data_IF_067878588235
#
_entry.id   IF_067878588235
#
_cell.length_a   1.000
_cell.length_b   1.000
_cell.length_c   1.000
_cell.angle_alpha   90.00
_cell.angle_beta   90.00
_cell.angle_gamma   90.00
#
_symmetry.space_group_name_H-M   'P 1'
#
loop_
_entity.id
_entity.type
_entity.pdbx_description
1 polymer ?
#
# COMPACT_ATOMS: atom_id res chain seq x y z
N UNK A 1 21.25 -1.02 14.55
CA UNK A 1 20.35 -2.14 14.92
C UNK A 1 19.02 -1.66 14.11
N UNK A 2 18.39 -2.42 13.71
CA UNK A 2 17.03 -1.98 12.89
C UNK A 2 16.03 -2.53 13.54
N UNK A 3 15.48 -1.53 14.53
CA UNK A 3 14.48 -1.87 15.59
C UNK A 3 13.03 -2.19 15.02
N UNK A 4 12.72 -3.46 15.17
CA UNK A 4 11.19 -3.55 14.94
C UNK A 4 10.48 -2.43 15.59
N UNK A 5 9.72 -2.04 15.57
CA UNK A 5 8.38 -1.06 16.12
C UNK A 5 8.05 -2.24 16.84
N UNK A 6 8.34 -2.32 17.94
CA UNK A 6 6.93 -2.95 19.07
C UNK A 6 5.73 -2.57 19.14
N UNK A 7 5.05 -3.42 18.19
CA UNK A 7 3.30 -3.61 17.69
C UNK A 7 2.88 -3.88 19.69
N UNK A 8 1.73 -2.63 19.45
CA UNK A 8 0.67 -2.59 20.70
C UNK A 8 -0.36 -3.40 20.58
N UNK A 9 -0.87 -4.33 21.27
CA UNK A 9 -2.49 -4.92 21.66
C UNK A 9 -3.52 -3.62 20.87
N UNK A 10 -4.53 -3.82 20.62
CA UNK A 10 -5.55 -2.70 20.06
C UNK A 10 -5.91 -1.75 21.10
N UNK A 11 -5.73 -2.26 22.53
CA UNK A 11 -6.13 -1.29 23.78
C UNK A 11 -5.26 -0.92 23.76
N UNK A 12 -3.85 -0.72 23.25
CA UNK A 12 -2.65 0.36 24.03
C UNK A 12 -1.91 -0.83 24.97
N UNK A 13 -2.52 -1.21 25.85
CA UNK A 13 -2.01 -1.51 27.10
C UNK A 13 -0.76 -2.90 26.89
N UNK A 14 -0.74 -3.88 26.19
CA UNK A 14 -0.15 -4.47 25.99
C UNK A 14 1.41 -4.71 24.60
N UNK A 15 2.25 -5.02 25.43
CA UNK A 15 3.14 -5.50 23.94
C UNK A 15 3.01 -6.61 23.50
N UNK A 16 3.09 -6.60 22.18
CA UNK A 16 2.72 -8.10 21.82
C UNK A 16 4.40 -8.54 21.10
N UNK A 17 4.96 -9.62 21.56
CA UNK A 17 5.67 -10.12 21.39
C UNK A 17 5.61 -11.24 20.36
N UNK A 18 4.59 -12.13 20.36
CA UNK A 18 4.03 -13.13 20.05
C UNK A 18 3.94 -13.18 18.52
N UNK A 19 4.05 -13.94 17.83
CA UNK A 19 4.21 -13.66 16.12
C UNK A 19 2.55 -13.97 15.92
N UNK A 20 1.88 -14.93 16.87
CA UNK A 20 0.39 -14.94 16.65
C UNK A 20 -0.38 -13.95 16.69
N UNK A 21 0.03 -13.65 17.87
CA UNK A 21 -0.80 -12.41 18.63
C UNK A 21 -0.84 -11.34 18.22
N UNK A 22 0.56 -10.73 17.11
CA UNK A 22 0.29 -10.00 15.90
C UNK A 22 -0.10 -10.40 14.64
N UNK A 23 0.04 -11.26 14.05
CA UNK A 23 -0.73 -11.73 13.27
C UNK A 23 -2.67 -11.60 13.53
N UNK A 24 -2.92 -12.00 14.16
CA UNK A 24 -4.56 -11.93 15.22
C UNK A 24 -4.37 -10.27 15.06
N UNK A 25 -3.99 -9.27 16.14
CA UNK A 25 -4.22 -7.86 16.01
C UNK A 25 -4.04 -7.27 14.55
N UNK A 26 -3.10 -8.01 12.84
CA UNK A 26 -2.89 -6.96 12.36
C UNK A 26 -4.59 -7.27 11.61
N UNK A 27 -4.83 -8.76 11.57
CA UNK A 27 -6.07 -9.43 11.27
C UNK A 27 -7.21 -8.11 11.72
N UNK A 28 -7.34 -7.85 13.20
CA UNK A 28 -8.21 -7.40 13.67
C UNK A 28 -8.60 -6.15 12.85
N UNK A 29 -7.04 -5.44 12.90
CA UNK A 29 -7.21 -3.84 12.26
C UNK A 29 -7.24 -3.32 10.61
N UNK A 30 -7.30 -4.28 10.15
CA UNK A 30 -7.64 -4.65 9.14
C UNK A 30 -8.64 -5.16 8.62
N UNK A 31 -9.54 -5.94 9.22
CA UNK A 31 -10.93 -5.74 9.25
C UNK A 31 -11.73 -4.60 9.64
N UNK A 32 -11.14 -4.12 10.58
CA UNK A 32 -11.91 -2.89 11.52
C UNK A 32 -11.95 -1.70 10.37
N UNK A 33 -10.49 -1.40 9.39
CA UNK A 33 -10.09 -0.44 8.92
C UNK A 33 -11.15 -0.63 7.52
N UNK A 34 -11.23 -1.76 6.87
CA UNK A 34 -11.70 -2.10 5.44
C UNK A 34 -13.18 -2.63 5.43
N UNK A 35 -13.41 -2.99 6.93
CA UNK A 35 -15.05 -3.11 6.80
C UNK A 35 -15.94 -1.53 7.44
N UNK A 36 -14.85 -0.76 8.00
CA UNK A 36 -15.59 0.66 8.06
C UNK A 36 -16.55 0.79 7.49
N UNK A 37 -18.24 0.69 7.66
CA UNK A 37 -18.72 1.64 6.72
C UNK A 37 -18.39 3.12 6.48
N UNK A 38 -17.86 3.29 5.68
CA UNK A 38 -18.28 5.24 5.24
C UNK A 38 -18.99 5.38 4.45
N UNK A 39 -19.80 6.27 5.44
CA UNK A 39 -20.89 7.16 4.58
C UNK A 39 -20.26 8.57 3.96
N UNK A 40 -20.10 8.68 2.19
CA UNK A 40 -19.59 9.55 1.60
C UNK A 40 -20.79 10.26 1.61
N UNK A 41 -21.02 11.68 1.77
CA UNK A 41 -21.90 12.67 1.45
C UNK A 41 -22.31 12.95 0.31
N UNK A 42 -23.13 12.96 -0.53
CA UNK A 42 -23.18 13.76 -1.97
C UNK A 42 -22.68 15.36 -1.97
N UNK A 43 -22.80 15.78 -1.31
CA UNK A 43 -21.73 17.36 -0.75
C UNK A 43 -20.48 16.82 -1.21
N UNK A 44 -19.88 15.39 -0.81
CA UNK A 44 -18.17 15.46 -0.61
C UNK A 44 -18.09 15.00 -1.35
N UNK A 45 -19.36 14.48 -2.88
CA UNK A 45 -19.00 14.05 -3.90
C UNK A 45 -19.16 14.98 -5.14
N UNK A 46 -19.85 16.01 -4.69
CA UNK A 46 -20.13 17.22 -5.66
C UNK A 46 -18.96 18.45 -5.36
N UNK A 47 -18.33 18.53 -3.85
CA UNK A 47 -17.12 19.11 -4.04
C UNK A 47 -16.04 18.74 -4.64
N UNK A 48 -15.74 17.28 -4.83
CA UNK A 48 -14.74 16.49 -5.50
C UNK A 48 -14.59 17.06 -7.26
N UNK A 49 -13.23 17.87 -7.59
CA UNK A 49 -13.12 18.11 -8.53
C UNK A 49 -12.71 17.04 -9.21
N UNK A 50 -13.37 16.33 -10.61
CA UNK A 50 -13.10 14.67 -11.42
C UNK A 50 -12.43 15.27 -12.17
N UNK A 51 -11.02 14.62 -12.08
CA UNK A 51 -9.42 14.57 -13.12
C UNK A 51 -10.32 14.20 -14.31
N UNK A 52 -10.17 14.98 -15.46
CA UNK A 52 -10.37 14.38 -17.17
C UNK A 52 -10.07 12.37 -16.89
N UNK A 53 -11.08 11.50 -17.13
CA UNK A 53 -10.54 10.17 -17.57
C UNK A 53 -9.64 10.06 -18.49
N UNK A 54 -8.57 9.51 -17.45
CA UNK A 54 -6.72 9.54 -18.02
C UNK A 54 -7.08 8.25 -19.29
N UNK A 55 -7.59 8.03 -20.43
CA UNK A 55 -7.03 6.97 -21.32
C UNK A 55 -5.76 6.75 -21.58
N UNK A 56 -4.97 7.04 -21.23
CA UNK A 56 -3.20 6.89 -21.77
C UNK A 56 -3.52 5.76 -20.64
N UNK A 57 -3.99 5.62 -19.44
CA UNK A 57 -3.76 4.41 -18.59
C UNK A 57 -4.16 2.91 -19.07
N UNK A 58 -5.42 3.01 -20.04
CA UNK A 58 -5.76 1.58 -21.09
C UNK A 58 -4.80 1.54 -21.69
N UNK A 59 -3.76 2.07 -22.12
CA UNK A 59 -2.80 1.98 -23.53
C UNK A 59 -1.57 1.02 -22.71
N UNK A 60 -1.37 0.08 -23.29
CA UNK A 60 0.03 -0.96 -22.84
C UNK A 60 0.94 -0.02 -22.97
N UNK A 61 2.31 -0.16 -21.94
CA UNK A 61 3.16 0.77 -21.49
C UNK A 61 4.16 0.49 -22.88
N UNK A 62 4.79 1.61 -23.64
CA UNK A 62 5.43 1.67 -24.38
C UNK A 62 7.08 1.15 -24.28
N UNK A 63 8.21 0.44 -25.14
CA UNK A 63 9.00 -0.15 -25.12
C UNK A 63 10.35 0.61 -23.96
N UNK A 64 10.11 2.54 -24.99
CA UNK A 64 10.79 3.28 -23.88
C UNK A 64 10.57 2.92 -22.42
N UNK A 65 9.13 2.79 -22.13
CA UNK A 65 8.68 3.05 -20.61
C UNK A 65 9.24 1.77 -19.80
N UNK A 66 9.20 0.58 -20.78
CA UNK A 66 9.20 -0.51 -20.49
C UNK A 66 10.91 -0.83 -20.06
N UNK A 67 11.63 0.22 -20.58
CA UNK A 67 13.36 0.21 -20.45
C UNK A 67 13.64 1.00 -19.39
N UNK A 68 12.76 1.74 -19.43
CA UNK A 68 12.70 2.91 -17.45
C UNK A 68 12.78 2.20 -16.57
N UNK A 69 11.52 1.67 -16.76
CA UNK A 69 11.08 1.34 -15.54
C UNK A 69 11.86 -0.18 -15.13
N UNK A 70 12.37 -1.23 -15.93
CA UNK A 70 13.36 -1.72 -15.96
C UNK A 70 14.38 -1.17 -14.68
N UNK A 71 15.13 -0.44 -15.41
CA UNK A 71 16.47 0.49 -15.00
C UNK A 71 16.09 1.17 -13.71
N UNK A 72 15.36 2.27 -13.39
CA UNK A 72 15.01 2.63 -12.28
C UNK A 72 14.81 1.56 -11.02
N UNK A 73 13.89 0.24 -11.65
CA UNK A 73 13.82 -0.87 -10.76
C UNK A 73 15.04 -1.43 -10.26
N UNK A 74 16.16 -1.98 -11.20
CA UNK A 74 17.28 -2.42 -10.95
C UNK A 74 18.21 -1.32 -10.48
N UNK A 75 17.98 -0.27 -10.42
CA UNK A 75 19.06 0.79 -9.90
C UNK A 75 18.53 1.26 -8.49
N UNK A 76 17.56 0.65 -7.54
CA UNK A 76 17.14 1.28 -6.77
C UNK A 76 16.81 2.78 -6.42
N UNK A 77 16.10 3.07 -7.28
CA UNK A 77 15.97 4.76 -7.10
C UNK A 77 14.62 4.61 -7.67
N UNK A 78 13.75 5.28 -6.50
CA UNK A 78 12.48 5.03 -6.16
C UNK A 78 11.54 6.29 -7.23
N UNK A 79 11.22 5.88 -8.05
CA UNK A 79 10.21 6.77 -9.11
C UNK A 79 8.81 7.65 -8.12
N UNK A 80 8.86 8.59 -6.99
CA UNK A 80 7.73 9.23 -6.23
C UNK A 80 8.21 9.38 -4.87
N UNK A 81 7.78 10.24 -4.05
CA UNK A 81 7.63 10.57 -2.87
C UNK A 81 6.92 9.49 -2.12
N UNK A 82 6.34 8.51 -2.69
CA UNK A 82 5.63 7.57 -1.96
C UNK A 82 6.26 6.43 -1.32
N UNK A 83 7.51 6.62 -1.07
CA UNK A 83 8.65 5.60 -0.65
C UNK A 83 8.34 4.40 -0.56
N UNK A 84 7.69 3.70 -1.42
CA UNK A 84 7.33 2.31 -1.74
C UNK A 84 7.94 1.39 -2.11
N UNK A 85 9.37 0.60 -1.88
CA UNK A 85 10.36 -0.16 -2.17
C UNK A 85 9.80 -1.30 -2.87
N UNK A 86 10.81 -1.25 -4.04
CA UNK A 86 10.96 -2.15 -5.28
C UNK A 86 10.62 -3.52 -4.37
N UNK A 87 11.54 -3.50 -3.14
CA UNK A 87 11.26 -4.98 -2.76
C UNK A 87 9.96 -5.80 -2.22
N UNK A 88 9.01 -5.23 -2.49
CA UNK A 88 7.25 -5.77 -2.70
C UNK A 88 7.12 -6.37 -4.13
N UNK A 89 8.02 -6.67 -4.91
CA UNK A 89 7.67 -7.52 -6.02
C UNK A 89 8.01 -9.07 -5.73
N UNK A 90 9.11 -8.82 -4.96
CA UNK A 90 9.71 -10.70 -4.69
C UNK A 90 8.69 -11.55 -4.02
N UNK A 91 7.35 -11.30 -4.30
CA UNK A 91 6.33 -12.86 -3.10
C UNK A 91 5.28 -13.23 -3.88
N UNK A 92 5.21 -12.86 -5.70
CA UNK A 92 4.44 -12.98 -6.16
C UNK A 92 4.22 -13.97 -7.34
N UNK A 93 5.15 -14.83 -7.33
CA UNK A 93 5.06 -15.97 -8.45
C UNK A 93 4.66 -17.30 -7.41
N UNK A 94 3.69 -18.35 -8.55
CA UNK A 94 3.13 -19.47 -8.06
C UNK A 94 4.26 -20.38 -7.63
N UNK A 95 4.30 -21.58 -6.81
CA UNK A 95 5.13 -22.78 -6.48
C UNK A 95 4.51 -23.62 -7.82
#
# INVERSE_FOLDING_TARGET
MKGTAPLLSSDGTTLLTEKLQILKCWAELFRSVLNCSSTISDAAIDRNPQVDTKNDLDLPPSLPEKIRAVQQISSGKVLGSDAIPPEVYKHGGPR
#
